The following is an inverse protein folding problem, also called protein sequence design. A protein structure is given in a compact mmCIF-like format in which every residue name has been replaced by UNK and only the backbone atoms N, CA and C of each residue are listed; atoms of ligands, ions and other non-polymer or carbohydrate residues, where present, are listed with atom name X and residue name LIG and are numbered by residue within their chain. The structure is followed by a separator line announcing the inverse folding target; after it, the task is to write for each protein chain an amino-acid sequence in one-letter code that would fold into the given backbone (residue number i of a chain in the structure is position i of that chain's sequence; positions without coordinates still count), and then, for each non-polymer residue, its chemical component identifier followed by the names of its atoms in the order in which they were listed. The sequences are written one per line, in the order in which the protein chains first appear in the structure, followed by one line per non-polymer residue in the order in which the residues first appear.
data_IF_560127870966
#
_entry.id   IF_560127870966
#
_cell.length_a   1.000
_cell.length_b   1.000
_cell.length_c   1.000
_cell.angle_alpha   90.00
_cell.angle_beta   90.00
_cell.angle_gamma   90.00
#
_symmetry.space_group_name_H-M   'P 1'
#
loop_
_entity.id
_entity.type
_entity.pdbx_description
1 polymer ?
#
# COMPACT_ATOMS: atom_id res chain seq x y z
N UNK A 1 24.82 6.31 -0.59
CA UNK A 1 23.96 4.99 -0.91
C UNK A 1 22.96 5.42 -0.56
N UNK A 2 22.23 6.13 -1.15
CA UNK A 2 20.54 6.00 -1.16
C UNK A 2 19.53 4.81 -1.10
N UNK A 3 19.51 4.70 0.08
CA UNK A 3 18.92 2.73 0.05
C UNK A 3 17.71 3.22 0.03
N UNK A 4 16.13 1.83 0.17
CA UNK A 4 14.95 2.17 -0.32
C UNK A 4 14.69 2.82 0.79
N UNK A 5 12.89 3.72 0.50
CA UNK A 5 12.87 4.61 1.36
C UNK A 5 11.81 3.62 2.52
N UNK A 6 11.40 2.79 1.92
CA UNK A 6 10.25 1.30 2.86
C UNK A 6 11.22 -0.12 2.35
N UNK A 7 11.08 -0.67 3.66
CA UNK A 7 11.20 -2.42 3.80
C UNK A 7 10.57 -2.92 3.49
N UNK A 8 10.27 -3.98 2.92
CA UNK A 8 9.61 -5.32 3.31
C UNK A 8 9.85 -5.84 5.06
N UNK A 9 9.32 -6.15 5.83
CA UNK A 9 9.83 -6.55 6.93
C UNK A 9 8.68 -8.09 7.04
N UNK A 10 7.77 -7.89 6.56
CA UNK A 10 6.61 -8.96 6.84
C UNK A 10 5.98 -8.58 5.48
N UNK A 11 5.63 -9.50 4.59
CA UNK A 11 4.83 -9.60 3.26
C UNK A 11 3.18 -9.49 3.38
N UNK A 12 2.99 -10.56 4.31
CA UNK A 12 1.81 -11.15 4.32
C UNK A 12 1.47 -12.32 3.47
N UNK A 13 0.20 -12.88 3.47
CA UNK A 13 -0.50 -13.31 2.42
C UNK A 13 -0.21 -12.76 0.75
N UNK A 14 -0.37 -11.86 0.75
CA UNK A 14 -0.38 -11.35 -0.56
C UNK A 14 -0.66 -9.76 -0.07
N UNK A 15 0.50 -9.30 -0.66
CA UNK A 15 0.71 -7.36 -0.61
C UNK A 15 0.78 -6.80 -1.75
N UNK A 16 0.51 -6.04 -2.55
CA UNK A 16 0.61 -5.85 -3.80
C UNK A 16 1.27 -3.75 -4.14
N UNK A 17 1.73 -3.63 -4.56
CA UNK A 17 1.34 -1.97 -4.84
C UNK A 17 0.21 -1.42 -5.86
N UNK A 18 -0.88 -0.71 -5.48
CA UNK A 18 -1.88 -0.77 -6.22
C UNK A 18 -2.43 1.19 -6.53
N UNK A 19 -2.38 1.66 -7.45
CA UNK A 19 -2.66 2.55 -7.95
C UNK A 19 -4.73 2.30 -8.50
N UNK A 20 -4.94 3.74 -9.23
CA UNK A 20 -6.02 3.73 -9.94
C UNK A 20 -5.90 2.66 -11.35
N UNK A 21 -5.15 2.22 -11.37
CA UNK A 21 -4.84 1.30 -12.58
C UNK A 21 -4.71 1.77 -13.69
N UNK A 22 -4.34 0.79 -14.81
CA UNK A 22 -4.39 1.28 -16.52
C UNK A 22 -5.80 1.18 -17.12
N UNK A 23 -6.15 2.15 -17.30
CA UNK A 23 -7.32 2.06 -18.31
C UNK A 23 -7.18 2.66 -19.71
N UNK A 24 -7.50 1.95 -20.79
CA UNK A 24 -7.70 2.48 -22.29
C UNK A 24 -6.60 0.94 -22.92
N UNK A 25 -6.09 0.17 -21.92
CA UNK A 25 -5.38 -0.77 -22.99
C UNK A 25 -6.47 -2.10 -23.14
N UNK A 26 -7.24 -2.42 -22.86
CA UNK A 26 -8.48 -3.20 -23.58
C UNK A 26 -8.21 -3.53 -24.87
N UNK A 27 -8.06 -2.73 -25.77
CA UNK A 27 -7.99 -3.22 -27.25
C UNK A 27 -6.17 -3.92 -27.24
N UNK A 28 -5.97 -4.16 -26.28
CA UNK A 28 -4.30 -5.47 -26.33
C UNK A 28 -4.84 -6.28 -25.54
N UNK A 29 -5.53 -6.72 -24.75
CA UNK A 29 -6.36 -7.57 -24.00
C UNK A 29 -5.84 -7.29 -22.43
N UNK A 30 -5.33 -6.11 -22.31
CA UNK A 30 -4.55 -5.83 -20.75
C UNK A 30 -5.66 -5.06 -20.08
N UNK A 31 -5.89 -5.89 -18.48
CA UNK A 31 -6.89 -5.47 -17.78
C UNK A 31 -6.59 -4.31 -16.72
N UNK A 32 -7.53 -3.54 -16.44
CA UNK A 32 -7.32 -2.35 -15.78
C UNK A 32 -6.44 -2.52 -14.71
N UNK A 33 -6.28 -3.47 -13.65
CA UNK A 33 -5.92 -3.71 -12.62
C UNK A 33 -6.23 -2.26 -11.42
N UNK A 34 -5.49 -1.91 -10.70
CA UNK A 34 -5.72 -1.26 -9.68
C UNK A 34 -6.19 -1.73 -8.46
N UNK A 35 -6.79 -0.32 -7.13
CA UNK A 35 -6.94 -0.71 -6.17
C UNK A 35 -8.45 -1.67 -6.28
N UNK A 36 -8.81 -2.38 -5.39
CA UNK A 36 -9.89 -3.08 -5.44
C UNK A 36 -10.43 -2.31 -4.72
N UNK A 37 -10.44 -1.71 -3.82
CA UNK A 37 -11.49 -0.76 -3.11
C UNK A 37 -10.85 0.44 -3.10
N UNK A 38 -11.28 1.33 -4.75
CA UNK A 38 -10.87 2.80 -4.88
C UNK A 38 -11.06 3.86 -3.72
N UNK A 39 -12.26 3.78 -3.06
CA UNK A 39 -12.30 4.62 -1.96
C UNK A 39 -11.52 4.64 -0.52
N UNK A 40 -11.48 3.01 -0.12
CA UNK A 40 -10.76 2.85 0.89
C UNK A 40 -9.36 3.22 0.68
N UNK A 41 -9.10 3.00 -0.74
CA UNK A 41 -7.20 3.35 -1.34
C UNK A 41 -6.93 4.75 -1.50
N UNK A 42 -8.14 5.90 -2.28
CA UNK A 42 -8.03 7.21 -1.84
C UNK A 42 -8.46 7.86 -0.68
N UNK A 43 -9.25 7.16 0.65
CA UNK A 43 -8.60 7.43 1.55
C UNK A 43 -7.56 7.55 1.95
N UNK A 44 -6.81 6.16 1.99
CA UNK A 44 -5.56 6.20 3.21
C UNK A 44 -4.79 7.44 2.08
N UNK A 45 -4.81 7.72 0.70
CA UNK A 45 -4.16 8.97 0.50
C UNK A 45 -4.40 9.86 0.93
N UNK A 46 -5.76 10.45 0.77
CA UNK A 46 -6.06 11.65 1.83
C UNK A 46 -5.73 11.71 2.87
N UNK A 47 -5.54 10.65 3.69
CA UNK A 47 -5.30 11.18 5.30
C UNK A 47 -3.66 11.29 5.54
N UNK A 48 -2.99 11.30 4.22
CA UNK A 48 -1.26 11.73 4.57
C UNK A 48 -0.97 12.59 3.65
N UNK A 49 -1.57 13.20 2.95
CA UNK A 49 -1.84 14.04 1.82
C UNK A 49 -1.87 14.24 0.95
N UNK A 50 -1.92 13.05 0.45
CA UNK A 50 -1.43 12.55 -1.43
C UNK A 50 -2.45 12.64 -2.48
N UNK A 51 -2.37 13.32 -3.38
CA UNK A 51 -3.10 12.99 -4.64
C UNK A 51 -4.38 11.33 -4.11
N UNK A 52 -5.33 11.63 -4.61
CA UNK A 52 -6.20 10.22 -4.48
C UNK A 52 -5.77 9.48 -5.41
N UNK A 53 -5.04 9.67 -6.40
CA UNK A 53 -3.81 8.33 -7.52
C UNK A 53 -2.88 7.79 -6.81
N UNK A 54 -1.95 8.52 -6.11
CA UNK A 54 -0.99 7.68 -5.64
C UNK A 54 -1.40 6.20 -4.97
N UNK A 55 -0.03 5.42 -5.49
CA UNK A 55 0.37 4.36 -5.09
C UNK A 55 0.21 4.00 -3.62
N UNK A 56 -0.58 2.99 -2.96
CA UNK A 56 -0.52 2.57 -1.76
C UNK A 56 -0.16 1.03 -1.82
N UNK A 57 0.09 0.81 -0.40
CA UNK A 57 0.13 -0.92 -0.94
C UNK A 57 -1.15 -1.52 -0.49
N UNK A 58 -1.71 -2.44 -1.26
CA UNK A 58 -3.21 -3.21 -0.95
C UNK A 58 -2.51 -4.41 -0.45
N UNK A 59 -2.96 -4.59 0.85
CA UNK A 59 -2.93 -5.76 1.41
C UNK A 59 -3.82 -6.81 1.87
N UNK A 60 -3.96 -8.31 2.05
CA UNK A 60 -4.93 -8.99 1.83
C UNK A 60 -4.86 -10.01 2.84
N UNK A 61 -6.06 -10.21 3.82
CA UNK A 61 -6.16 -10.96 4.61
C UNK A 61 -5.62 -10.69 6.04
N UNK A 62 -3.70 -11.40 6.15
CA UNK A 62 -3.01 -11.17 7.33
C UNK A 62 -2.04 -9.69 7.53
N UNK A 63 -2.34 -8.90 6.48
CA UNK A 63 -1.71 -7.58 6.62
C UNK A 63 -0.14 -7.14 6.10
N UNK A 64 0.15 -6.32 6.53
CA UNK A 64 1.81 -6.38 5.92
C UNK A 64 2.64 -5.47 7.19
N UNK A 65 4.05 -5.85 7.03
CA UNK A 65 4.96 -4.67 8.16
C UNK A 65 5.55 -4.68 6.80
N UNK A 66 6.22 -3.00 7.60
CA UNK A 66 6.75 -1.87 6.68
C UNK A 66 8.01 -1.08 7.32
N UNK A 67 9.30 -1.27 7.17
CA UNK A 67 10.10 -0.14 7.73
C UNK A 67 10.25 0.72 7.17
N UNK A 68 10.34 2.20 7.90
CA UNK A 68 10.15 3.42 6.84
C UNK A 68 12.37 4.19 7.50
N UNK A 69 12.59 4.45 6.44
CA UNK A 69 13.90 5.02 6.65
C UNK A 69 14.03 6.13 7.35
N UNK A 70 12.98 6.79 6.47
CA UNK A 70 12.96 8.74 7.41
C UNK A 70 11.73 8.72 8.00
N UNK A 71 11.69 9.55 8.83
CA UNK A 71 10.48 9.60 9.64
C UNK A 71 8.86 10.33 8.56
N UNK A 72 8.24 9.59 8.63
CA UNK A 72 7.00 9.68 7.66
C UNK A 72 5.74 9.58 8.24
N UNK A 73 4.64 10.50 7.52
CA UNK A 73 3.17 9.89 7.88
C UNK A 73 2.79 8.85 7.48
N UNK A 74 1.87 7.85 7.81
CA UNK A 74 1.36 6.87 7.04
C UNK A 74 0.01 6.65 7.45
N UNK A 75 -0.92 6.36 6.69
CA UNK A 75 -2.02 5.90 7.37
C UNK A 75 -2.71 4.36 6.39
N UNK A 76 -3.24 3.74 7.79
CA UNK A 76 -4.30 2.30 6.97
C UNK A 76 -5.54 2.46 6.85
N UNK A 77 -6.24 2.00 5.77
CA UNK A 77 -7.64 1.80 5.31
C UNK A 77 -8.24 1.03 5.14
N UNK A 78 -9.41 0.70 4.73
CA UNK A 78 -9.81 -0.39 3.92
C UNK A 78 -11.00 -1.79 4.92
N UNK A 79 -10.48 -2.76 4.85
CA UNK A 79 -10.57 -3.53 6.28
C UNK A 79 -10.22 -3.03 7.64
N UNK A 80 -10.71 -3.16 8.84
CA UNK A 80 -9.95 -3.20 9.81
C UNK A 80 -9.29 -3.66 10.77
N UNK A 81 -8.21 -3.51 10.84
CA UNK A 81 -7.26 -4.04 11.21
C UNK A 81 -6.25 -3.73 12.68
N UNK A 82 -5.50 -4.44 13.61
CA UNK A 82 -4.54 -3.93 14.09
C UNK A 82 -3.23 -3.00 14.15
N UNK A 83 -2.95 -1.97 14.04
CA UNK A 83 -1.96 -1.21 13.47
C UNK A 83 -0.82 -0.99 14.41
N UNK A 84 0.18 -1.17 14.69
CA UNK A 84 1.24 -0.91 15.19
C UNK A 84 2.24 -0.06 15.01
N UNK A 85 3.35 0.70 15.49
CA UNK A 85 4.08 1.69 15.26
C UNK A 85 5.32 1.02 16.76
N UNK A 86 6.06 -0.40 16.27
CA UNK A 86 7.23 -0.52 16.64
C UNK A 86 6.75 -1.43 17.88
N UNK A 87 5.73 -2.21 18.13
CA UNK A 87 4.65 -3.08 18.66
C UNK A 87 3.85 -2.04 19.59
N UNK A 88 3.61 -0.84 19.43
CA UNK A 88 3.17 0.26 19.89
C UNK A 88 1.57 0.03 19.57
N UNK A 89 0.38 0.09 20.33
CA UNK A 89 -0.69 -0.12 19.26
C UNK A 89 -1.23 1.60 18.52
N UNK A 90 -1.65 1.92 17.44
CA UNK A 90 -1.49 3.58 16.47
C UNK A 90 -3.35 3.27 16.05
N UNK A 91 -3.63 4.25 15.81
CA UNK A 91 -4.74 4.29 15.14
C UNK A 91 -4.71 3.92 13.96
N UNK A 92 -5.92 2.55 13.31
CA UNK A 92 -6.43 2.79 12.05
C UNK A 92 -7.47 4.08 11.76
N UNK A 93 -7.41 3.97 10.23
CA UNK A 93 -8.22 4.74 9.55
C UNK A 93 -7.92 6.21 10.18
N UNK A 94 -6.81 6.58 10.83
CA UNK A 94 -6.02 8.75 10.77
C UNK A 94 -4.53 7.71 10.53
N UNK A 95 -4.09 9.43 10.06
CA UNK A 95 -2.62 9.63 10.12
C UNK A 95 -1.98 9.32 11.03
N UNK A 96 -0.85 8.48 11.14
CA UNK A 96 0.05 8.14 11.88
C UNK A 96 1.73 8.37 11.50
N UNK A 97 2.10 9.19 12.76
CA UNK A 97 3.73 9.94 12.52
C UNK A 97 4.97 8.60 12.72
N UNK A 98 5.56 8.23 11.89
CA UNK A 98 6.07 6.69 12.23
C UNK A 98 7.47 7.71 11.94
N UNK A 99 8.10 7.43 13.72
CA UNK A 99 9.56 7.32 13.76
C UNK A 99 10.46 7.13 12.25
N UNK A 100 11.89 7.54 12.04
CA UNK A 100 12.90 7.27 11.28
C UNK A 100 13.50 5.51 12.06
N UNK A 101 13.09 4.12 11.38
CA UNK A 101 13.84 3.26 11.47
C UNK A 101 12.75 2.26 11.92
N UNK A 102 11.66 3.20 12.30
CA UNK A 102 10.42 2.14 12.93
C UNK A 102 9.73 1.69 12.21
N UNK A 103 8.96 0.38 12.35
CA UNK A 103 8.42 -0.46 12.00
C UNK A 103 6.65 -0.04 11.90
N UNK A 104 5.98 -0.21 10.77
CA UNK A 104 4.57 -0.05 11.21
C UNK A 104 4.15 -1.27 10.55
N UNK A 105 3.09 -1.85 11.50
CA UNK A 105 2.37 -3.29 11.01
C UNK A 105 1.18 -2.70 11.24
N UNK A 106 0.76 -3.54 9.98
CA UNK A 106 -0.90 -3.52 9.61
C UNK A 106 -0.95 -5.11 9.99
N UNK A 107 -2.00 -5.33 11.26
CA UNK A 107 -2.22 -6.84 11.49
C UNK A 107 -3.23 -7.68 10.45
N UNK A 108 -3.71 -8.53 10.89
CA UNK A 108 -4.82 -9.34 10.34
C UNK A 108 -5.84 -8.39 9.99
N UNK A 109 -6.79 -8.44 9.22
CA UNK A 109 -8.06 -8.31 8.95
C UNK A 109 -8.92 -8.88 9.78
N UNK A 110 -9.68 -7.59 10.96
CA UNK A 110 -10.93 -8.30 11.28
C UNK A 110 -12.15 -8.69 10.79
N UNK A 111 -12.32 -7.90 9.91
CA UNK A 111 -13.72 -7.91 9.19
C UNK A 111 -13.36 -6.83 7.62
N UNK A 112 -14.00 -7.61 6.68
CA UNK A 112 -13.50 -7.55 5.18
C UNK A 112 -11.82 -7.88 5.41
N UNK A 113 -11.48 -8.01 3.86
CA UNK A 113 -10.26 -9.07 3.15
C UNK A 113 -9.57 -7.98 3.14
N UNK A 114 -9.32 -6.77 2.41
CA UNK A 114 -8.12 -5.99 2.26
C UNK A 114 -8.35 -4.31 2.59
N UNK A 115 -6.91 -4.26 3.18
CA UNK A 115 -6.56 -2.78 3.71
C UNK A 115 -5.62 -2.18 2.73
N UNK A 116 -5.28 -0.71 2.95
CA UNK A 116 -4.27 -0.43 2.15
C UNK A 116 -3.98 0.77 3.28
N UNK A 117 -2.16 0.50 2.51
CA UNK A 117 -1.35 1.52 3.53
C UNK A 117 -0.60 2.48 2.44
N UNK A 118 -0.83 3.59 2.75
CA UNK A 118 -0.59 5.12 2.16
C UNK A 118 0.49 5.66 2.88
N UNK A 119 1.62 5.89 2.61
CA UNK A 119 2.75 7.11 2.98
C UNK A 119 2.69 8.35 2.45
N UNK A 120 3.44 9.15 2.96
CA UNK A 120 3.33 10.35 2.42
C UNK A 120 4.21 10.47 1.46
N UNK A 121 4.17 11.07 0.07
CA UNK A 121 4.93 11.04 -1.31
C UNK A 121 4.25 9.69 -1.99
N UNK A 122 3.39 8.77 -1.52
CA UNK A 122 3.13 7.72 -2.35
C UNK A 122 4.22 6.70 -2.67
N UNK A 123 3.63 5.38 -3.00
CA UNK A 123 5.23 3.76 -3.63
C UNK A 123 5.21 4.80 -4.61
N UNK A 124 6.84 4.64 -4.85
CA UNK A 124 7.48 5.33 -5.95
C UNK A 124 7.95 4.16 -7.42
N UNK A 125 7.19 3.04 -7.22
CA UNK A 125 7.87 1.90 -8.08
C UNK A 125 7.27 2.04 -10.31
N UNK A 126 8.47 1.64 -10.80
CA UNK A 126 8.08 2.41 -11.70
C UNK A 126 7.19 1.79 -12.63
N UNK A 127 6.09 3.27 -13.13
CA UNK A 127 4.98 2.15 -13.79
C UNK A 127 5.22 1.69 -15.43
N UNK A 128 4.30 1.16 -15.25
CA UNK A 128 3.79 0.08 -16.61
C UNK A 128 3.14 0.33 -17.42
N UNK A 129 3.11 0.97 -18.68
CA UNK A 129 1.73 1.58 -19.28
C UNK A 129 0.79 2.76 -18.24
N UNK A 130 1.90 3.40 -18.10
CA UNK A 130 1.18 4.59 -17.06
C UNK A 130 0.24 4.43 -15.96
N UNK A 131 0.86 2.94 -15.25
CA UNK A 131 0.41 2.59 -13.62
C UNK A 131 1.37 1.88 -13.16
N UNK A 132 1.37 2.34 -11.80
CA UNK A 132 2.21 1.15 -10.89
C UNK A 132 1.22 0.26 -10.40
N UNK A 133 -0.32 0.11 -10.32
CA UNK A 133 -0.66 -1.25 -10.30
C UNK A 133 0.10 -2.48 -10.42
N UNK A 134 -0.55 -3.77 -9.97
CA UNK A 134 0.26 -5.08 -9.84
C UNK A 134 -0.87 -5.61 -10.40
N UNK A 135 -0.59 -6.33 -11.74
CA UNK A 135 -1.68 -7.32 -12.19
C UNK A 135 -1.52 -8.93 -12.07
N UNK A 136 -1.53 -9.51 -10.97
CA UNK A 136 -1.27 -10.43 -11.26
C UNK A 136 -1.78 -11.63 -12.17
N UNK A 137 -2.90 -11.25 -13.26
CA UNK A 137 -3.27 -12.07 -13.98
C UNK A 137 -2.08 -12.02 -15.41
N UNK A 138 -1.36 -10.39 -15.68
CA UNK A 138 -0.40 -10.57 -16.51
C UNK A 138 0.95 -10.52 -16.54
N UNK A 139 1.20 -10.37 -14.95
CA UNK A 139 2.06 -10.14 -14.59
C UNK A 139 2.64 -8.48 -14.76
N UNK A 140 2.09 -8.12 -15.14
CA UNK A 140 2.57 -6.60 -15.63
C UNK A 140 2.44 -5.40 -14.43
N UNK A 141 3.61 -4.38 -14.50
CA UNK A 141 3.64 -3.99 -13.00
C UNK A 141 4.50 -4.70 -12.06
N UNK A 142 4.84 -4.11 -11.28
CA UNK A 142 5.34 -4.69 -9.69
C UNK A 142 4.73 -5.95 -9.21
N UNK A 143 6.29 -7.08 -9.15
CA UNK A 143 5.69 -8.23 -8.60
C UNK A 143 5.43 -7.95 -6.88
N UNK A 144 4.40 -8.94 -6.46
CA UNK A 144 4.00 -9.09 -4.71
C UNK A 144 5.24 -8.09 -4.11
N UNK A 145 4.98 -8.17 -2.92
CA UNK A 145 5.84 -8.06 -1.87
C UNK A 145 6.93 -9.15 -1.63
N UNK A 146 7.68 -9.33 -0.60
CA UNK A 146 8.59 -10.27 -0.33
C UNK A 146 9.22 -10.17 0.58
N UNK A 147 9.38 -10.97 1.66
CA UNK A 147 10.43 -10.40 2.94
C UNK A 147 11.73 -11.36 3.27
#
# INVERSE_FOLDING_TARGET
MTGPALTVVRAGALTTVQDLGRPGHAHLGVPRAGALDEPAHRLANRLVGNPGSAATLETTLTGCGVRVRTATTVAVTGAPCPVTVDGRPAPWGAPVRVPAGAVLDAGPATHGLRSYLACTGGIGTEPVLGSRAADLLSGLGPDPLTD
#
